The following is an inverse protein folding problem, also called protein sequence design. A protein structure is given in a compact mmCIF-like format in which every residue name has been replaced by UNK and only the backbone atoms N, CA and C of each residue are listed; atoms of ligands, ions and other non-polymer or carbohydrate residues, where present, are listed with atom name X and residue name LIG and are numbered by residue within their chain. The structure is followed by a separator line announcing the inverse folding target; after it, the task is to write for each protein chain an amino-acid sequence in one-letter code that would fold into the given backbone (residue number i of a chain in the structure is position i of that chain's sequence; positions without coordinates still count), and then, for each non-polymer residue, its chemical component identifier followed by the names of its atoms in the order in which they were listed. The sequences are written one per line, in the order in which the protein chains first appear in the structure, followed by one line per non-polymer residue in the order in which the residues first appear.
data_IF_827394565481
#
_entry.id   IF_827394565481
#
_cell.length_a   1.000
_cell.length_b   1.000
_cell.length_c   1.000
_cell.angle_alpha   90.00
_cell.angle_beta   90.00
_cell.angle_gamma   90.00
#
_symmetry.space_group_name_H-M   'P 1'
#
loop_
_entity.id
_entity.type
_entity.pdbx_description
1 polymer ?
#
# COMPACT_ATOMS: atom_id res chain seq x y z
N UNK A 1 -7.39 -22.39 3.47
CA UNK A 1 -6.52 -21.29 3.61
C UNK A 1 -7.59 -19.69 4.14
N UNK A 2 -8.83 -20.04 3.82
CA UNK A 2 -10.03 -19.22 4.90
C UNK A 2 -9.54 -18.94 5.94
N UNK A 3 -8.83 -19.28 7.07
CA UNK A 3 -8.81 -19.46 8.22
C UNK A 3 -7.75 -17.62 8.11
N UNK A 4 -6.61 -17.59 7.01
CA UNK A 4 -6.17 -16.09 7.56
C UNK A 4 -6.87 -14.82 6.99
N UNK A 5 -8.28 -15.36 6.07
CA UNK A 5 -9.06 -14.02 6.06
C UNK A 5 -10.12 -13.75 6.65
N UNK A 6 -10.46 -14.70 8.04
CA UNK A 6 -11.12 -14.44 8.90
C UNK A 6 -10.50 -13.85 10.03
N UNK A 7 -9.30 -14.45 10.32
CA UNK A 7 -8.05 -13.59 11.27
C UNK A 7 -7.75 -12.17 10.34
N UNK A 8 -7.90 -11.97 9.43
CA UNK A 8 -7.60 -10.53 9.00
C UNK A 8 -8.68 -10.13 9.27
N UNK A 9 -10.31 -10.32 8.97
CA UNK A 9 -11.19 -9.41 9.55
C UNK A 9 -11.25 -8.96 11.04
N UNK A 10 -10.86 -10.26 11.71
CA UNK A 10 -10.89 -10.52 13.31
C UNK A 10 -10.14 -8.94 13.74
N UNK A 11 -8.59 -8.82 13.07
CA UNK A 11 -8.29 -7.94 13.42
C UNK A 11 -8.42 -6.42 12.96
N UNK A 12 -9.23 -6.38 11.84
CA UNK A 12 -9.53 -5.07 11.41
C UNK A 12 -10.75 -4.94 12.33
N UNK A 13 -11.52 -5.22 12.86
CA UNK A 13 -12.34 -5.33 13.77
C UNK A 13 -11.70 -4.54 15.14
N UNK A 14 -10.68 -5.78 15.08
CA UNK A 14 -9.79 -5.47 17.11
C UNK A 14 -9.63 -3.81 16.66
N UNK A 15 -8.93 -3.76 15.87
CA UNK A 15 -7.78 -2.59 15.16
C UNK A 15 -9.01 -1.42 15.39
N UNK A 16 -10.17 -1.28 14.65
CA UNK A 16 -11.36 -0.48 14.77
C UNK A 16 -11.77 0.06 15.82
N UNK A 17 -12.10 -1.36 16.81
CA UNK A 17 -12.58 -1.09 18.77
C UNK A 17 -11.81 -0.51 19.17
N UNK A 18 -10.12 -0.68 18.94
CA UNK A 18 -9.05 0.06 19.57
C UNK A 18 -9.14 1.39 19.36
N UNK A 19 -9.14 1.80 18.27
CA UNK A 19 -9.17 3.16 17.95
C UNK A 19 -10.57 4.03 18.47
N UNK A 20 -11.56 3.17 18.66
CA UNK A 20 -12.76 4.07 18.68
C UNK A 20 -12.94 3.96 20.43
N UNK A 21 -12.35 3.01 21.17
CA UNK A 21 -11.83 3.18 22.36
C UNK A 21 -11.28 4.42 23.06
N UNK A 22 -10.34 4.52 22.09
CA UNK A 22 -8.92 6.12 21.97
C UNK A 22 -9.93 6.82 21.76
N UNK A 23 -10.45 6.93 21.12
CA UNK A 23 -11.48 8.42 20.60
C UNK A 23 -12.35 8.85 21.95
N UNK A 24 -13.59 7.75 22.21
CA UNK A 24 -14.28 8.19 23.15
C UNK A 24 -13.64 8.08 24.79
N UNK A 25 -12.55 7.77 24.71
CA UNK A 25 -11.53 7.74 26.33
C UNK A 25 -11.08 9.75 26.23
N UNK A 26 -10.48 9.84 24.79
CA UNK A 26 -10.43 11.34 24.31
C UNK A 26 -11.36 12.03 24.74
N UNK A 27 -12.84 11.74 23.98
CA UNK A 27 -13.81 12.95 24.47
C UNK A 27 -14.08 13.14 25.53
N UNK A 28 -14.26 11.91 26.68
CA UNK A 28 -14.64 11.92 28.15
C UNK A 28 -13.64 12.34 28.59
N UNK A 29 -11.99 12.76 28.77
CA UNK A 29 -11.14 13.42 29.00
C UNK A 29 -10.86 14.92 28.90
N UNK A 30 -11.29 15.45 27.53
CA UNK A 30 -11.86 16.82 27.55
C UNK A 30 -13.29 17.60 27.64
N UNK A 31 -14.16 16.32 27.93
CA UNK A 31 -15.53 16.60 28.85
C UNK A 31 -15.00 16.79 30.71
N UNK A 32 -13.90 16.27 31.06
CA UNK A 32 -14.04 15.82 32.32
C UNK A 32 -13.41 17.78 32.84
N UNK A 33 -12.02 17.85 31.77
CA UNK A 33 -11.77 18.93 31.70
C UNK A 33 -12.41 20.20 32.01
N UNK A 34 -13.11 20.03 31.21
CA UNK A 34 -13.95 21.31 30.16
C UNK A 34 -15.22 21.92 31.64
N UNK A 35 -15.30 20.35 32.49
CA UNK A 35 -16.42 20.59 33.62
C UNK A 35 -15.92 21.15 34.79
N UNK A 36 -16.94 22.29 35.63
CA UNK A 36 -16.78 23.29 36.48
C UNK A 36 -15.62 22.91 37.15
N UNK A 37 -15.22 21.38 38.07
CA UNK A 37 -14.86 20.80 38.88
C UNK A 37 -13.22 20.45 38.25
N UNK A 38 -13.31 20.42 37.01
CA UNK A 38 -11.80 20.21 36.24
C UNK A 38 -11.34 21.32 36.42
N UNK A 39 -11.80 22.65 35.90
CA UNK A 39 -11.41 24.16 35.80
C UNK A 39 -10.94 24.08 37.14
N UNK A 40 -11.18 23.76 38.22
CA UNK A 40 -10.45 24.43 39.53
C UNK A 40 -9.62 23.89 39.59
N UNK A 41 -9.64 21.97 39.71
CA UNK A 41 -8.17 21.27 39.88
C UNK A 41 -7.15 21.70 38.92
N UNK A 42 -7.82 21.96 37.80
CA UNK A 42 -6.58 22.55 36.71
C UNK A 42 -5.39 23.92 37.44
N UNK A 43 -6.65 23.98 38.27
CA UNK A 43 -5.97 25.94 38.87
C UNK A 43 -5.20 25.44 39.82
N UNK A 44 -4.71 24.46 40.52
CA UNK A 44 -3.90 24.05 41.30
C UNK A 44 -2.85 23.14 41.61
N UNK A 45 -2.84 22.84 39.89
CA UNK A 45 -1.72 21.87 39.71
C UNK A 45 -1.38 22.67 38.47
N UNK A 46 0.09 23.62 38.36
CA UNK A 46 0.89 23.55 37.13
C UNK A 46 1.83 22.65 36.59
N UNK A 47 1.54 21.28 36.35
CA UNK A 47 2.48 20.60 35.80
C UNK A 47 1.73 20.60 34.14
N UNK A 48 2.67 20.99 33.41
CA UNK A 48 2.46 21.18 31.97
C UNK A 48 1.48 20.43 31.28
N UNK A 49 0.79 20.94 30.76
CA UNK A 49 -0.45 20.99 29.46
C UNK A 49 0.16 20.75 28.62
N UNK A 50 0.75 19.29 28.07
CA UNK A 50 1.01 19.37 26.43
C UNK A 50 -0.39 19.32 25.87
N UNK A 51 -0.66 20.44 25.08
CA UNK A 51 -1.33 20.09 24.51
C UNK A 51 -1.14 19.44 23.11
N UNK A 52 -1.83 18.74 22.98
CA UNK A 52 -1.15 18.18 21.67
C UNK A 52 -1.08 18.70 20.36
N UNK A 53 -0.64 19.75 20.34
CA UNK A 53 -0.91 20.26 19.12
C UNK A 53 -0.27 19.51 17.45
N UNK A 54 -1.01 18.94 17.00
CA UNK A 54 -0.99 18.37 15.75
C UNK A 54 -0.86 19.52 14.75
N UNK A 55 0.21 19.37 13.87
CA UNK A 55 0.75 19.90 12.43
C UNK A 55 -0.27 19.24 10.91
N UNK A 56 -1.36 19.72 10.72
CA UNK A 56 -1.57 18.52 9.32
C UNK A 56 -0.59 19.64 8.10
N UNK A 57 -0.07 18.79 7.38
CA UNK A 57 0.47 19.77 6.02
C UNK A 57 -0.19 18.00 4.95
N UNK A 58 -0.77 19.41 4.20
CA UNK A 58 -1.34 18.45 3.26
C UNK A 58 -0.93 19.57 1.40
N UNK A 59 0.10 18.45 0.53
CA UNK A 59 0.37 19.62 -0.19
C UNK A 59 -0.11 19.07 -1.54
N UNK A 60 -1.42 20.04 -2.26
CA UNK A 60 -1.88 19.33 -3.42
C UNK A 60 -0.79 19.89 -4.74
N UNK A 61 -0.99 18.87 -6.00
CA UNK A 61 -0.82 19.66 -7.34
C UNK A 61 -1.50 19.41 -8.10
N UNK A 62 -1.91 19.80 -9.31
CA UNK A 62 -2.98 19.30 -10.04
C UNK A 62 -3.56 17.98 -9.79
N UNK A 63 -4.11 17.92 -8.40
CA UNK A 63 -5.00 16.68 -7.95
C UNK A 63 -6.65 16.92 -8.70
N UNK A 64 -7.10 16.11 -8.94
CA UNK A 64 -8.95 16.21 -8.83
C UNK A 64 -9.44 17.08 -8.34
N UNK A 65 -9.86 17.75 -8.50
CA UNK A 65 -10.79 18.70 -7.32
C UNK A 65 -11.72 17.99 -6.40
N UNK A 66 -12.32 16.96 -6.66
CA UNK A 66 -13.22 16.13 -5.40
C UNK A 66 -12.51 15.59 -4.50
N UNK A 67 -11.14 15.20 -5.03
CA UNK A 67 -10.72 14.19 -4.10
C UNK A 67 -9.44 14.81 -3.47
N UNK A 68 -9.02 16.69 -3.25
CA UNK A 68 -8.36 17.24 -3.00
C UNK A 68 -9.00 17.76 -1.50
N UNK A 69 -10.34 18.06 -1.91
CA UNK A 69 -11.29 18.69 -0.75
C UNK A 69 -11.13 17.68 0.23
N UNK A 70 -11.81 16.45 -0.22
CA UNK A 70 -11.98 15.50 0.99
C UNK A 70 -11.06 14.68 1.50
N UNK A 71 -9.83 14.88 1.18
CA UNK A 71 -8.41 14.87 1.86
C UNK A 71 -8.70 16.27 2.83
N UNK A 72 -8.90 17.47 2.94
CA UNK A 72 -8.53 18.81 3.77
C UNK A 72 -9.89 18.49 4.54
N UNK A 73 -10.86 17.63 4.32
CA UNK A 73 -11.83 17.70 5.66
C UNK A 73 -12.04 16.66 6.58
N UNK A 74 -11.06 15.24 5.71
CA UNK A 74 -10.57 14.92 6.79
C UNK A 74 -9.63 15.24 8.06
N UNK A 75 -9.26 16.16 7.60
CA UNK A 75 -8.35 17.03 8.44
C UNK A 75 -8.75 17.99 9.82
N UNK A 76 -10.13 18.76 8.83
CA UNK A 76 -10.73 19.88 9.80
C UNK A 76 -11.24 18.72 10.80
N UNK A 77 -11.99 17.54 10.57
CA UNK A 77 -12.58 16.74 11.45
C UNK A 77 -12.24 16.61 12.91
N UNK A 78 -10.34 16.26 12.67
CA UNK A 78 -9.61 15.70 13.83
C UNK A 78 -9.12 17.29 15.00
N UNK A 79 -9.59 16.26 16.09
CA UNK A 79 -9.22 17.43 17.16
C UNK A 79 -8.06 16.89 17.59
N UNK A 80 -7.75 18.50 17.91
CA UNK A 80 -5.60 18.48 18.35
C UNK A 80 -5.04 18.83 17.05
N UNK A 81 -5.79 19.50 16.39
CA UNK A 81 -5.11 20.01 14.97
C UNK A 81 -4.82 21.81 15.29
N UNK A 82 -3.95 22.32 15.51
CA UNK A 82 -3.66 23.93 16.03
C UNK A 82 -3.50 24.34 14.73
N UNK A 83 -2.57 23.92 13.38
CA UNK A 83 -2.33 24.40 12.57
C UNK A 83 -2.21 23.24 11.26
N UNK A 84 -2.61 24.07 9.92
CA UNK A 84 -3.16 23.36 8.89
C UNK A 84 -2.04 23.96 7.98
N UNK A 85 -1.05 23.81 7.00
CA UNK A 85 -0.02 23.63 6.45
C UNK A 85 -0.86 23.23 5.08
N UNK A 86 -1.43 23.91 3.98
CA UNK A 86 -1.94 23.58 2.56
C UNK A 86 -0.60 24.50 1.58
N UNK A 87 -0.15 23.37 1.27
CA UNK A 87 0.95 23.69 -0.01
C UNK A 87 0.17 23.46 -1.62
N UNK A 88 0.17 24.07 -2.03
CA UNK A 88 -0.30 23.54 -3.96
C UNK A 88 0.47 24.47 -4.39
N UNK A 89 1.43 23.52 -5.22
CA UNK A 89 2.45 23.34 -5.63
C UNK A 89 2.37 23.94 -7.12
N UNK A 90 1.55 25.20 -6.83
CA UNK A 90 1.28 25.58 -8.67
C UNK A 90 0.85 26.60 -8.41
N UNK A 91 1.27 28.09 -9.28
CA UNK A 91 1.31 28.98 -9.83
C UNK A 91 0.45 29.82 -10.93
N UNK A 92 -0.30 28.96 -11.90
CA UNK A 92 -1.33 29.40 -12.55
C UNK A 92 -2.68 29.44 -12.78
N UNK A 93 -3.20 29.94 -13.34
CA UNK A 93 -4.73 30.40 -13.42
C UNK A 93 -5.74 29.18 -13.07
N UNK A 94 -5.15 28.10 -13.76
CA UNK A 94 -6.07 26.94 -13.33
C UNK A 94 -5.88 26.22 -11.56
N UNK A 95 -4.98 26.70 -11.10
CA UNK A 95 -4.87 26.49 -10.04
C UNK A 95 -6.11 26.88 -8.93
N UNK A 96 -6.64 27.57 -9.00
CA UNK A 96 -7.52 28.76 -8.42
C UNK A 96 -8.80 27.27 -7.98
N UNK A 97 -9.07 26.58 -9.30
CA UNK A 97 -10.03 25.73 -8.94
C UNK A 97 -9.54 24.63 -7.69
N UNK A 98 -8.72 24.28 -7.37
CA UNK A 98 -8.47 23.74 -6.26
C UNK A 98 -8.49 23.93 -4.73
N UNK A 99 -8.50 25.90 -4.74
CA UNK A 99 -8.94 26.90 -3.59
C UNK A 99 -10.18 26.31 -3.48
N UNK A 100 -10.76 26.93 -4.57
CA UNK A 100 -12.62 26.66 -4.57
C UNK A 100 -13.66 25.29 -4.01
N UNK A 101 -12.92 24.53 -4.28
CA UNK A 101 -12.77 22.73 -3.96
C UNK A 101 -12.74 22.62 -2.62
N UNK A 102 -11.66 23.38 -2.22
CA UNK A 102 -11.32 23.04 -0.32
C UNK A 102 -12.44 22.91 0.79
N UNK A 103 -13.40 24.22 -0.14
CA UNK A 103 -14.44 25.02 0.11
C UNK A 103 -15.83 23.78 -0.14
N UNK A 104 -15.75 22.45 -0.27
CA UNK A 104 -17.23 21.90 -0.59
C UNK A 104 -17.32 20.49 -0.89
N UNK A 105 -16.64 19.67 -0.22
CA UNK A 105 -16.65 18.39 -0.50
C UNK A 105 -15.76 17.01 0.53
N UNK A 106 -17.08 16.14 0.96
CA UNK A 106 -17.02 14.86 1.35
C UNK A 106 -16.38 13.92 1.41
N UNK A 107 -16.21 12.52 1.26
CA UNK A 107 -16.20 11.02 1.05
C UNK A 107 -16.10 10.24 -0.15
N UNK A 108 -15.19 9.35 -0.62
CA UNK A 108 -15.09 7.90 -0.33
C UNK A 108 -13.74 7.60 -0.58
N UNK A 109 -13.13 6.83 -0.40
CA UNK A 109 -12.78 5.07 -0.75
C UNK A 109 -11.66 4.24 -0.08
N UNK A 110 -11.83 2.82 0.19
CA UNK A 110 -10.75 1.95 0.41
C UNK A 110 -11.44 0.50 1.07
N UNK A 111 -11.16 -0.38 0.24
CA UNK A 111 -11.60 -2.18 1.24
C UNK A 111 -10.70 -3.23 0.86
N UNK A 112 -9.48 -3.51 0.11
CA UNK A 112 -9.21 -4.70 0.33
C UNK A 112 -7.22 -4.37 1.05
N UNK A 113 -7.08 -2.71 0.59
CA UNK A 113 -5.68 -2.55 1.65
C UNK A 113 -5.97 -2.70 2.91
N UNK A 114 -7.53 -2.68 3.14
CA UNK A 114 -7.08 -2.57 4.91
C UNK A 114 -6.94 -3.66 5.62
N UNK A 115 -7.07 -5.23 4.70
CA UNK A 115 -6.99 -6.05 5.31
C UNK A 115 -5.44 -6.39 5.65
N UNK A 116 -4.42 -6.17 4.93
CA UNK A 116 -2.86 -6.12 5.08
C UNK A 116 -2.50 -5.29 5.92
N UNK A 117 -2.81 -3.80 6.14
CA UNK A 117 -2.84 -2.97 6.46
C UNK A 117 -3.30 -3.13 8.43
N UNK A 118 -4.12 -3.81 8.36
CA UNK A 118 -5.12 -3.65 9.39
C UNK A 118 -4.38 -5.00 10.66
N UNK A 119 -4.00 -5.95 10.48
CA UNK A 119 -2.92 -6.97 10.78
C UNK A 119 -1.98 -5.97 11.81
N UNK A 120 -0.58 -5.44 11.69
CA UNK A 120 0.43 -4.37 12.06
C UNK A 120 -0.42 -3.51 12.80
N UNK A 121 -1.33 -2.95 12.17
CA UNK A 121 -2.18 -1.46 12.50
C UNK A 121 -2.98 -1.97 13.82
N UNK A 122 -3.52 -3.13 14.16
CA UNK A 122 -4.66 -3.38 15.04
C UNK A 122 -3.55 -3.25 16.73
N UNK A 123 -1.78 -3.28 16.70
CA UNK A 123 -0.75 -3.33 17.78
C UNK A 123 -0.06 -1.83 17.20
N UNK A 124 -1.00 -1.20 16.61
CA UNK A 124 -0.10 0.55 16.88
C UNK A 124 1.11 0.30 16.52
N UNK A 125 1.26 -0.81 15.54
CA UNK A 125 2.77 -0.99 14.86
C UNK A 125 2.73 -0.87 12.91
N UNK A 126 1.69 0.04 12.61
CA UNK A 126 1.49 -0.44 10.94
C UNK A 126 2.91 0.44 10.26
N UNK A 127 3.32 0.14 9.84
CA UNK A 127 4.86 0.11 9.07
C UNK A 127 4.92 0.84 7.89
N UNK A 128 3.68 1.39 7.04
CA UNK A 128 4.00 2.51 6.39
C UNK A 128 2.70 3.55 6.83
N UNK A 129 2.94 4.99 7.01
CA UNK A 129 2.22 5.91 6.84
C UNK A 129 1.91 5.94 5.30
N UNK A 130 1.06 6.14 4.73
CA UNK A 130 1.06 6.84 3.26
C UNK A 130 0.63 8.21 2.73
N UNK A 131 1.56 8.56 2.13
CA UNK A 131 1.72 10.50 2.07
C UNK A 131 0.53 11.12 1.99
N UNK A 132 -0.32 11.05 1.16
CA UNK A 132 -2.01 11.38 0.38
C UNK A 132 -2.16 11.93 1.81
N UNK A 133 -2.55 10.69 3.15
CA UNK A 133 -3.14 11.00 4.40
C UNK A 133 -2.31 10.41 5.53
N UNK A 134 -1.27 11.26 6.08
CA UNK A 134 -1.09 10.57 7.58
C UNK A 134 -1.14 11.92 8.58
N UNK A 135 -1.23 12.13 9.72
CA UNK A 135 -0.84 13.05 10.86
C UNK A 135 0.31 12.93 11.69
N UNK A 136 1.37 13.41 12.32
CA UNK A 136 1.80 13.74 12.71
C UNK A 136 2.06 14.33 14.11
N UNK A 137 2.30 13.81 15.40
CA UNK A 137 2.54 14.62 15.93
C UNK A 137 4.49 15.22 16.17
N UNK A 138 4.01 16.76 16.54
CA UNK A 138 5.19 17.73 16.05
C UNK A 138 6.38 17.17 16.54
N UNK A 139 6.35 16.61 17.93
CA UNK A 139 7.79 16.06 19.58
C UNK A 139 7.85 14.74 18.64
N UNK A 140 7.62 14.31 17.75
CA UNK A 140 7.99 12.73 17.16
C UNK A 140 8.44 13.49 15.63
N UNK A 141 8.79 14.29 15.20
CA UNK A 141 9.06 14.32 14.04
C UNK A 141 10.25 14.97 13.80
N UNK A 142 11.08 15.90 14.74
CA UNK A 142 12.58 16.72 15.33
C UNK A 142 13.43 15.72 15.07
N UNK A 143 13.25 14.48 15.64
CA UNK A 143 13.81 13.67 15.92
C UNK A 143 14.51 12.22 14.67
N UNK A 144 13.41 12.70 13.99
CA UNK A 144 13.54 11.62 12.94
C UNK A 144 13.49 12.27 11.07
N UNK A 145 13.35 13.85 11.03
CA UNK A 145 13.58 14.41 9.89
C UNK A 145 14.93 14.25 9.39
N UNK A 146 15.97 14.22 9.96
CA UNK A 146 17.43 14.30 9.67
C UNK A 146 18.25 12.34 9.20
N UNK A 147 17.63 11.82 10.12
CA UNK A 147 18.09 10.35 9.77
C UNK A 147 16.87 9.75 8.60
N UNK A 148 15.88 10.12 8.42
CA UNK A 148 15.21 9.91 7.33
C UNK A 148 15.45 10.54 6.16
N UNK A 149 15.84 12.09 6.23
CA UNK A 149 16.93 12.73 4.82
C UNK A 149 18.02 12.25 4.44
N UNK A 150 18.45 11.82 5.56
CA UNK A 150 20.21 11.01 5.11
C UNK A 150 20.09 9.33 4.93
N UNK A 151 18.86 8.67 4.71
CA UNK A 151 18.78 7.47 4.76
C UNK A 151 19.85 6.95 3.98
N UNK A 152 20.73 5.80 3.98
CA UNK A 152 21.80 5.16 3.51
C UNK A 152 21.52 3.49 3.14
N UNK A 153 21.23 3.05 1.67
CA UNK A 153 21.22 1.60 1.82
C UNK A 153 22.21 1.76 1.01
N UNK A 154 23.21 0.09 1.75
CA UNK A 154 24.32 -0.26 0.75
C UNK A 154 25.14 0.55 1.42
N UNK A 155 25.53 1.70 1.62
CA UNK A 155 26.61 2.69 1.79
C UNK A 155 25.96 4.23 0.82
N UNK A 156 25.05 3.45 -0.02
CA UNK A 156 24.52 4.74 -0.88
C UNK A 156 23.07 6.07 -0.47
N UNK A 157 23.50 6.66 -0.75
CA UNK A 157 21.96 8.10 -0.33
C UNK A 157 21.10 7.97 -1.65
N UNK A 158 19.60 7.49 -0.72
CA UNK A 158 18.66 7.80 -1.55
C UNK A 158 18.27 8.77 -1.96
N UNK A 159 17.96 9.27 -2.91
CA UNK A 159 17.47 10.12 -4.08
C UNK A 159 16.00 10.54 -3.51
N UNK A 160 15.49 9.76 -3.03
CA UNK A 160 13.79 10.07 -2.76
C UNK A 160 13.89 9.66 -1.26
N UNK A 161 13.39 9.75 -0.59
CA UNK A 161 13.29 9.73 0.49
C UNK A 161 11.50 8.87 0.76
N UNK A 162 11.54 7.70 1.51
CA UNK A 162 10.18 6.64 1.42
C UNK A 162 9.62 7.13 2.81
N UNK A 163 7.95 7.00 2.40
CA UNK A 163 7.10 7.28 4.05
C UNK A 163 7.53 6.11 4.86
N UNK A 164 7.87 4.60 4.14
CA UNK A 164 7.81 3.55 5.17
C UNK A 164 9.24 4.01 5.95
N UNK A 165 10.35 4.35 5.08
CA UNK A 165 11.46 4.91 6.45
C UNK A 165 10.95 5.91 7.43
N UNK A 166 10.27 6.50 7.21
CA UNK A 166 9.48 7.69 8.01
C UNK A 166 8.84 6.75 9.04
N UNK A 167 8.35 6.07 8.67
CA UNK A 167 7.58 4.94 9.47
C UNK A 167 8.19 4.47 10.70
N UNK A 168 9.28 3.47 9.72
CA UNK A 168 10.38 2.95 10.29
C UNK A 168 11.43 3.59 11.55
N UNK A 169 11.48 5.10 11.32
CA UNK A 169 12.56 5.74 12.22
C UNK A 169 11.37 5.96 13.64
N UNK A 170 9.83 6.38 13.06
CA UNK A 170 9.29 6.71 14.80
C UNK A 170 8.90 4.95 15.19
N UNK A 171 8.86 4.09 14.87
CA UNK A 171 8.72 2.64 14.98
C UNK A 171 9.71 2.28 16.29
N UNK A 172 11.15 2.49 15.82
CA UNK A 172 12.27 2.35 16.22
C UNK A 172 12.31 3.24 17.65
N UNK A 173 11.53 4.49 17.53
CA UNK A 173 11.97 5.27 18.87
C UNK A 173 10.60 5.18 19.73
N UNK A 174 10.03 3.95 19.21
CA UNK A 174 9.06 3.70 20.30
C UNK A 174 7.60 4.58 20.16
N UNK A 175 7.85 4.89 19.13
CA UNK A 175 6.28 5.73 18.67
C UNK A 175 5.31 5.08 18.29
N UNK A 176 4.11 4.82 18.91
CA UNK A 176 2.78 4.07 18.47
C UNK A 176 2.74 4.37 17.28
N UNK A 177 2.21 3.79 15.78
CA UNK A 177 1.42 4.30 14.17
C UNK A 177 0.35 3.33 14.15
N UNK A 178 -0.40 4.39 14.06
CA UNK A 178 -2.03 3.51 14.07
C UNK A 178 -2.51 3.99 13.01
N UNK A 179 -3.55 3.01 12.12
CA UNK A 179 -4.50 3.04 11.00
C UNK A 179 -5.74 3.20 11.12
N UNK A 180 -5.88 4.23 10.87
CA UNK A 180 -7.65 4.87 11.00
C UNK A 180 -8.21 4.38 9.91
N UNK A 181 -9.22 3.47 10.24
CA UNK A 181 -9.72 2.33 9.01
C UNK A 181 -11.07 3.41 8.67
N UNK A 182 -11.54 4.30 9.38
CA UNK A 182 -12.39 5.29 8.92
C UNK A 182 -12.12 6.32 8.21
N UNK A 183 -10.99 7.22 8.33
CA UNK A 183 -10.71 8.19 7.24
C UNK A 183 -9.76 7.58 5.66
N UNK A 184 -10.33 8.05 5.38
CA UNK A 184 -10.46 8.37 3.99
C UNK A 184 -9.85 9.12 2.79
N UNK A 185 -8.98 8.53 1.77
CA UNK A 185 -8.60 9.45 1.05
C UNK A 185 -8.42 9.23 0.23
N UNK A 186 -8.91 10.18 -1.10
CA UNK A 186 -8.73 10.06 -2.49
C UNK A 186 -7.20 10.13 -3.03
N UNK A 187 -6.60 9.13 -4.10
CA UNK A 187 -5.00 8.86 -4.70
C UNK A 187 -5.48 8.98 -6.35
N UNK A 188 -4.84 9.60 -7.00
CA UNK A 188 -4.92 9.20 -8.66
C UNK A 188 -4.16 7.77 -9.20
N UNK A 189 -4.50 6.99 -9.39
CA UNK A 189 -4.35 6.00 -10.08
C UNK A 189 -3.70 6.04 -11.28
N UNK A 190 -2.31 5.26 -11.59
CA UNK A 190 -1.84 5.13 -12.58
C UNK A 190 -2.58 4.87 -14.36
N UNK A 191 -3.02 5.34 -15.08
CA UNK A 191 -3.64 5.40 -16.51
C UNK A 191 -3.22 3.91 -17.05
N UNK A 192 -2.18 3.70 -17.02
CA UNK A 192 -1.35 2.92 -18.04
C UNK A 192 -0.97 1.69 -16.93
N UNK A 193 -0.69 0.72 -17.86
CA UNK A 193 0.08 -1.06 -16.83
C UNK A 193 1.28 -0.41 -16.90
N UNK A 194 2.25 0.58 -17.43
CA UNK A 194 3.52 0.49 -17.39
C UNK A 194 3.97 1.56 -15.96
N UNK A 195 2.64 2.22 -16.20
CA UNK A 195 3.28 3.51 -14.59
C UNK A 195 3.08 3.04 -13.69
N UNK A 196 1.85 1.69 -14.11
CA UNK A 196 1.09 0.90 -12.92
C UNK A 196 2.47 -0.11 -12.34
N UNK A 197 2.74 -0.73 -13.09
CA UNK A 197 3.99 -1.73 -12.62
C UNK A 197 5.30 -1.14 -12.18
N UNK A 198 5.53 -0.01 -12.78
CA UNK A 198 6.52 0.88 -12.33
C UNK A 198 6.38 1.33 -10.74
N UNK A 199 5.32 1.99 -10.46
CA UNK A 199 4.66 2.58 -9.20
C UNK A 199 4.70 1.13 -7.97
N UNK A 200 4.59 0.17 -8.29
CA UNK A 200 4.53 -1.27 -7.67
C UNK A 200 5.80 -1.67 -7.17
N UNK A 201 6.66 -1.82 -7.97
CA UNK A 201 8.02 -2.16 -8.32
C UNK A 201 8.62 -1.14 -7.06
N UNK A 202 8.16 0.00 -7.00
CA UNK A 202 9.06 0.93 -6.27
C UNK A 202 8.32 0.95 -4.92
N UNK A 203 7.35 0.52 -4.86
CA UNK A 203 6.77 0.51 -3.23
C UNK A 203 7.10 -0.83 -2.70
N UNK A 204 7.84 -1.91 -4.02
CA UNK A 204 7.93 -3.74 -3.11
C UNK A 204 9.94 -2.88 -2.69
N UNK A 205 10.27 -2.36 -3.12
CA UNK A 205 11.85 -1.93 -3.26
C UNK A 205 11.77 -0.94 -1.63
N UNK A 206 11.11 -0.25 -1.45
CA UNK A 206 11.32 0.61 -0.33
C UNK A 206 10.40 -0.84 0.82
N UNK A 207 9.70 -1.70 0.25
CA UNK A 207 9.45 -2.31 1.67
C UNK A 207 10.50 -3.49 1.98
N UNK A 208 11.52 -3.54 0.69
CA UNK A 208 12.27 -4.65 1.15
C UNK A 208 13.33 -3.89 1.97
N UNK A 209 13.73 -2.57 1.42
CA UNK A 209 14.65 -1.91 1.80
C UNK A 209 14.71 -1.78 3.59
N UNK A 210 13.58 -1.30 3.83
CA UNK A 210 12.83 -1.61 5.66
C UNK A 210 12.80 -2.68 6.38
N UNK A 211 12.35 -4.08 5.30
CA UNK A 211 13.02 -5.27 5.81
C UNK A 211 13.70 -5.88 6.22
N UNK A 212 14.66 -5.69 5.28
CA UNK A 212 16.30 -6.01 5.26
C UNK A 212 17.04 -4.98 6.16
N UNK A 213 17.29 -3.71 6.00
CA UNK A 213 17.67 -3.20 6.86
C UNK A 213 17.60 -2.96 8.30
N UNK A 214 16.52 -2.63 8.79
CA UNK A 214 16.00 -2.95 10.04
C UNK A 214 15.05 -4.28 10.20
N UNK A 215 15.25 -5.07 10.29
CA UNK A 215 14.37 -6.14 10.45
C UNK A 215 13.62 -6.06 12.19
N UNK A 216 14.45 -5.63 12.81
CA UNK A 216 14.54 -5.94 14.35
C UNK A 216 13.40 -4.84 14.83
N UNK A 217 13.22 -3.78 14.19
CA UNK A 217 11.93 -3.14 14.44
C UNK A 217 10.59 -4.28 14.16
N UNK A 218 10.84 -4.79 13.58
CA UNK A 218 9.22 -5.60 13.29
C UNK A 218 8.87 -7.09 14.57
N UNK A 219 10.49 -7.27 15.05
CA UNK A 219 10.53 -7.97 16.24
C UNK A 219 9.93 -7.35 17.70
N UNK A 220 10.74 -6.19 17.66
CA UNK A 220 10.57 -4.97 18.84
C UNK A 220 9.17 -4.73 19.28
N UNK A 221 8.54 -4.54 18.04
CA UNK A 221 7.25 -3.61 17.85
C UNK A 221 5.89 -4.52 18.88
N UNK A 222 6.05 -5.60 17.71
CA UNK A 222 5.29 -6.37 18.01
C UNK A 222 5.22 -7.88 17.54
N UNK A 223 5.11 -9.02 18.26
CA UNK A 223 4.93 -10.50 17.56
C UNK A 223 4.20 -10.35 16.08
N UNK A 224 2.87 -9.15 16.25
CA UNK A 224 2.28 -9.53 15.14
C UNK A 224 2.50 -8.40 13.74
N UNK A 225 3.19 -7.46 14.37
CA UNK A 225 4.22 -6.89 13.25
C UNK A 225 5.24 -7.93 12.42
N UNK A 226 6.04 -8.48 13.04
CA UNK A 226 6.74 -9.50 12.52
C UNK A 226 5.83 -10.33 11.68
N UNK A 227 4.96 -10.95 11.92
CA UNK A 227 4.03 -11.70 11.91
C UNK A 227 3.50 -11.44 10.10
N UNK A 228 3.48 -9.74 9.80
CA UNK A 228 2.92 -9.17 9.12
C UNK A 228 3.80 -9.01 8.12
N UNK A 229 5.09 -8.67 8.75
CA UNK A 229 5.92 -8.35 7.75
C UNK A 229 6.30 -9.82 7.05
N UNK A 230 7.07 -10.64 7.56
CA UNK A 230 7.31 -12.11 7.36
C UNK A 230 6.33 -12.87 6.01
N UNK A 231 5.00 -12.53 6.70
CA UNK A 231 4.08 -13.15 5.37
C UNK A 231 4.17 -11.85 4.00
N UNK A 232 4.34 -10.73 4.04
CA UNK A 232 4.19 -10.14 2.99
C UNK A 232 5.78 -10.62 2.12
N UNK A 233 6.90 -10.75 2.91
CA UNK A 233 8.15 -10.87 2.41
C UNK A 233 7.99 -12.78 1.72
N UNK A 234 7.48 -13.56 2.39
CA UNK A 234 7.69 -14.86 2.12
C UNK A 234 6.51 -15.30 1.42
N UNK A 235 5.65 -14.23 1.70
CA UNK A 235 4.34 -14.98 0.77
C UNK A 235 4.35 -15.17 -0.53
N UNK A 236 4.97 -13.90 -1.59
CA UNK A 236 4.83 -13.68 -2.73
C UNK A 236 5.97 -14.74 -3.37
N UNK A 237 7.08 -15.06 -2.72
CA UNK A 237 8.57 -15.78 -2.72
C UNK A 237 7.63 -17.32 -3.11
N UNK A 238 7.31 -17.49 -1.51
CA UNK A 238 6.33 -18.97 -1.93
C UNK A 238 5.61 -19.41 -3.22
N UNK A 239 4.75 -18.53 -3.57
CA UNK A 239 3.85 -18.14 -4.85
C UNK A 239 4.62 -18.11 -6.02
N UNK A 240 5.96 -17.47 -5.88
CA UNK A 240 6.74 -17.26 -7.22
C UNK A 240 7.56 -19.03 -7.34
N UNK A 241 8.17 -19.66 -6.02
CA UNK A 241 9.04 -21.29 -6.30
C UNK A 241 8.12 -22.01 -6.58
N UNK A 242 6.25 -22.11 -6.17
CA UNK A 242 5.55 -22.93 -6.89
C UNK A 242 5.25 -22.96 -8.06
N UNK A 243 5.25 -21.72 -8.50
CA UNK A 243 4.53 -21.54 -10.20
C UNK A 243 5.85 -21.98 -11.31
N UNK A 244 7.17 -21.49 -10.83
CA UNK A 244 8.42 -22.17 -11.27
C UNK A 244 8.93 -23.69 -10.92
N UNK A 245 8.62 -23.95 -9.84
CA UNK A 245 8.68 -25.42 -9.85
C UNK A 245 7.33 -26.41 -10.37
N UNK A 246 6.62 -25.46 -10.63
CA UNK A 246 5.66 -26.58 -11.00
C UNK A 246 6.19 -26.46 -13.05
N UNK A 247 6.09 -25.25 -13.60
CA UNK A 247 6.67 -24.80 -14.66
C UNK A 247 7.99 -25.79 -15.50
N UNK A 248 8.98 -25.98 -14.24
CA UNK A 248 9.97 -27.13 -14.57
C UNK A 248 9.67 -28.47 -14.76
N UNK A 249 9.06 -28.84 -13.58
CA UNK A 249 9.00 -30.18 -12.83
C UNK A 249 7.46 -30.88 -12.88
N UNK A 250 6.65 -30.50 -13.45
CA UNK A 250 5.43 -30.68 -13.22
C UNK A 250 4.79 -30.75 -11.69
N UNK A 251 6.09 -31.03 -10.76
CA UNK A 251 5.39 -31.17 -8.92
C UNK A 251 4.39 -29.94 -9.07
N UNK A 252 3.38 -30.35 -8.20
CA UNK A 252 2.53 -29.28 -7.70
C UNK A 252 3.05 -28.94 -6.24
N UNK A 253 3.58 -28.10 -5.90
CA UNK A 253 4.79 -27.59 -4.21
C UNK A 253 3.16 -27.29 -3.47
N UNK A 254 2.37 -26.58 -4.15
CA UNK A 254 1.06 -25.95 -3.25
C UNK A 254 -0.38 -26.69 -3.68
N UNK A 255 -1.20 -26.91 -3.05
CA UNK A 255 -3.03 -27.21 -3.38
C UNK A 255 -3.20 -26.06 -3.34
N UNK A 256 -4.03 -25.67 -4.48
CA UNK A 256 -4.76 -24.82 -4.56
C UNK A 256 -6.08 -25.70 -5.08
N UNK A 257 -6.78 -24.88 -3.73
CA UNK A 257 -8.33 -25.22 -3.57
C UNK A 257 -9.59 -24.36 -4.62
N UNK A 258 -10.31 -24.73 -5.34
CA UNK A 258 -11.23 -23.93 -6.26
C UNK A 258 -12.24 -23.62 -5.00
N UNK A 259 -12.84 -24.11 -3.95
CA UNK A 259 -13.93 -24.08 -2.99
C UNK A 259 -13.14 -22.81 -2.36
N UNK A 260 -12.11 -23.45 -1.60
CA UNK A 260 -11.35 -21.90 -0.76
C UNK A 260 -11.57 -20.98 -1.75
N UNK A 261 -10.92 -20.65 -2.92
CA UNK A 261 -10.95 -18.90 -3.59
C UNK A 261 -12.31 -18.78 -3.25
N UNK A 262 -13.52 -19.24 -4.14
CA UNK A 262 -14.92 -18.85 -4.18
C UNK A 262 -15.20 -18.48 -2.76
N UNK A 263 -14.99 -19.14 -1.59
CA UNK A 263 -15.58 -19.16 -0.25
C UNK A 263 -14.71 -17.42 -0.10
N UNK A 264 -13.52 -17.50 -0.15
CA UNK A 264 -12.85 -16.12 0.03
C UNK A 264 -13.02 -14.75 -0.89
N UNK A 265 -13.41 -15.31 -2.12
CA UNK A 265 -14.07 -13.92 -2.85
C UNK A 265 -15.66 -13.72 -2.47
N UNK A 266 -15.99 -15.03 -1.76
CA UNK A 266 -17.71 -14.55 -1.16
C UNK A 266 -17.69 -13.87 0.26
N UNK A 267 -16.57 -14.50 1.26
CA UNK A 267 -16.31 -13.84 2.39
C UNK A 267 -16.22 -11.85 2.50
N UNK A 268 -14.88 -12.12 1.56
CA UNK A 268 -14.64 -10.66 1.51
C UNK A 268 -15.64 -9.90 0.74
N UNK A 269 -15.95 -9.90 -0.14
CA UNK A 269 -17.24 -9.61 -0.96
C UNK A 269 -18.68 -9.25 0.25
N UNK A 270 -19.22 -9.77 1.06
CA UNK A 270 -20.00 -9.90 2.00
C UNK A 270 -19.18 -8.88 3.27
N UNK A 271 -18.29 -9.21 3.69
CA UNK A 271 -17.88 -8.22 4.80
C UNK A 271 -17.73 -7.07 3.99
N UNK A 272 -17.01 -6.52 3.05
CA UNK A 272 -16.95 -5.24 2.41
C UNK A 272 -18.50 -4.51 1.94
N UNK A 273 -19.24 -5.09 2.03
CA UNK A 273 -20.68 -5.18 1.81
C UNK A 273 -21.22 -4.54 3.11
N UNK A 274 -21.08 -5.19 4.21
CA UNK A 274 -21.59 -5.03 5.13
C UNK A 274 -21.21 -3.70 5.82
N UNK A 275 -20.10 -3.98 5.73
CA UNK A 275 -19.03 -2.54 6.58
C UNK A 275 -19.29 -1.08 5.90
N UNK A 276 -19.91 -1.37 4.56
CA UNK A 276 -19.82 0.06 4.12
C UNK A 276 -21.12 -0.17 3.23
N UNK A 277 -22.42 0.51 3.88
CA UNK A 277 -23.25 -0.28 3.42
C UNK A 277 -23.80 0.96 2.40
N UNK A 278 -23.51 2.34 3.12
CA UNK A 278 -23.56 3.38 2.04
C UNK A 278 -22.26 3.84 1.20
N UNK A 279 -21.42 2.92 1.22
CA UNK A 279 -20.43 3.32 0.46
C UNK A 279 -20.13 2.45 -0.66
N UNK A 280 -20.29 1.16 -0.67
CA UNK A 280 -20.33 0.42 -1.90
C UNK A 280 -21.07 -0.21 -2.49
N UNK A 281 -21.19 0.40 -3.79
CA UNK A 281 -22.48 -0.17 -4.55
C UNK A 281 -21.71 -1.83 -4.77
N UNK A 282 -23.10 -2.48 -5.12
CA UNK A 282 -22.78 -3.65 -6.19
C UNK A 282 -21.66 -3.96 -6.75
N UNK A 283 -21.87 -2.74 -7.57
CA UNK A 283 -20.99 -3.15 -8.84
C UNK A 283 -19.62 -2.75 -8.29
N UNK A 284 -19.22 -2.36 -7.45
CA UNK A 284 -17.77 -1.89 -6.81
C UNK A 284 -17.09 -3.28 -6.38
N UNK A 285 -18.06 -4.35 -5.98
CA UNK A 285 -18.01 -5.01 -5.54
C UNK A 285 -17.00 -6.27 -6.27
N UNK A 286 -16.95 -6.37 -7.86
CA UNK A 286 -16.17 -6.79 -8.69
C UNK A 286 -14.83 -6.62 -8.44
N UNK A 287 -14.31 -5.73 -7.61
CA UNK A 287 -12.83 -5.05 -7.99
C UNK A 287 -12.01 -6.13 -7.03
N UNK A 288 -12.88 -6.97 -6.33
CA UNK A 288 -12.13 -8.18 -5.21
C UNK A 288 -11.81 -9.12 -5.99
N UNK A 289 -11.80 -9.27 -7.15
CA UNK A 289 -11.90 -10.37 -8.48
C UNK A 289 -10.29 -10.37 -8.65
N UNK A 290 -10.31 -9.04 -9.48
CA UNK A 290 -8.80 -8.51 -10.09
C UNK A 290 -7.96 -8.17 -9.01
N UNK A 291 -8.44 -8.04 -7.87
CA UNK A 291 -7.37 -7.57 -6.34
C UNK A 291 -6.74 -9.20 -6.16
N UNK A 292 -7.63 -9.97 -6.23
CA UNK A 292 -6.92 -11.19 -5.58
C UNK A 292 -6.08 -12.40 -6.77
N UNK A 293 -6.49 -11.59 -8.20
CA UNK A 293 -5.64 -11.97 -9.27
C UNK A 293 -4.06 -11.26 -9.38
N UNK A 294 -4.32 -10.12 -8.90
CA UNK A 294 -2.99 -9.17 -8.81
C UNK A 294 -2.11 -9.66 -7.61
N UNK A 295 -2.28 -10.33 -6.09
CA UNK A 295 -1.75 -10.93 -5.16
C UNK A 295 -1.05 -11.96 -6.12
N UNK A 296 -2.00 -13.11 -6.94
CA UNK A 296 -1.44 -14.61 -6.68
C UNK A 296 -0.20 -14.39 -7.97
N UNK A 297 -0.56 -13.22 -9.00
CA UNK A 297 -0.10 -13.41 -10.51
C UNK A 297 0.82 -12.57 -10.60
N UNK A 298 0.45 -11.14 -10.98
CA UNK A 298 1.91 -10.14 -10.77
C UNK A 298 2.34 -9.86 -9.84
N UNK A 299 2.30 -9.95 -8.36
CA UNK A 299 3.03 -9.28 -7.52
C UNK A 299 4.23 -10.59 -7.00
N UNK A 300 4.20 -11.44 -7.60
CA UNK A 300 5.95 -12.55 -6.90
C UNK A 300 6.87 -11.94 -8.27
N UNK A 301 6.08 -11.48 -8.85
CA UNK A 301 7.05 -11.26 -9.99
C UNK A 301 7.91 -9.70 -9.44
N UNK A 302 6.74 -8.69 -9.78
CA UNK A 302 7.58 -7.11 -8.71
C UNK A 302 8.20 -7.58 -7.60
N UNK A 303 7.50 -8.47 -6.89
CA UNK A 303 8.53 -8.94 -5.62
C UNK A 303 9.85 -9.29 -5.53
N UNK A 304 10.37 -10.33 -6.50
CA UNK A 304 11.20 -10.40 -6.95
C UNK A 304 12.22 -9.58 -8.00
N UNK A 305 11.63 -8.90 -8.82
CA UNK A 305 11.98 -7.64 -9.31
C UNK A 305 12.94 -6.65 -8.48
N UNK A 306 11.73 -6.23 -7.75
CA UNK A 306 12.26 -5.31 -6.57
C UNK A 306 13.39 -5.58 -5.80
N UNK A 307 13.45 -6.71 -5.48
CA UNK A 307 14.50 -7.18 -4.74
C UNK A 307 15.68 -7.07 -5.30
N UNK A 308 16.10 -7.81 -6.94
CA UNK A 308 16.98 -7.79 -7.65
C UNK A 308 17.48 -6.04 -7.46
N UNK A 309 16.76 -5.34 -8.05
CA UNK A 309 17.01 -3.70 -7.87
C UNK A 309 16.92 -2.46 -7.09
N UNK A 310 16.43 -3.34 -5.58
CA UNK A 310 16.72 -2.55 -4.95
C UNK A 310 17.45 -1.16 -4.71
N UNK A 311 18.28 -0.85 -5.35
CA UNK A 311 19.50 -0.02 -5.06
C UNK A 311 19.64 0.75 -6.70
N UNK A 312 18.54 0.34 -7.55
CA UNK A 312 18.90 1.03 -8.95
C UNK A 312 17.95 2.28 -8.85
N UNK A 313 19.52 3.26 -9.27
CA UNK A 313 18.73 4.84 -9.29
C UNK A 313 17.45 5.35 -10.10
N UNK A 314 17.10 4.47 -10.53
CA UNK A 314 15.67 4.97 -11.81
C UNK A 314 14.46 4.41 -11.32
N UNK A 315 14.27 5.29 -10.15
CA UNK A 315 13.02 5.21 -9.18
C UNK A 315 11.52 5.37 -10.06
N UNK A 316 11.65 4.78 -11.53
CA UNK A 316 10.57 4.40 -12.48
C UNK A 316 9.81 5.67 -12.32
N UNK A 317 9.50 6.99 -11.71
CA UNK A 317 8.90 7.49 -12.15
C UNK A 317 9.61 8.99 -11.68
N UNK A 318 9.64 9.66 -12.74
CA UNK A 318 9.84 11.67 -12.61
C UNK A 318 8.75 11.59 -11.23
N UNK A 319 9.33 12.74 -10.61
CA UNK A 319 8.30 14.02 -9.82
C UNK A 319 7.73 14.07 -10.84
N UNK A 320 5.97 14.17 -10.66
CA UNK A 320 5.19 14.52 -11.07
C UNK A 320 5.02 15.49 -12.27
N UNK A 321 5.87 16.29 -12.17
CA UNK A 321 6.25 17.42 -13.29
C UNK A 321 5.45 16.91 -15.08
N UNK A 322 4.13 17.00 -15.22
CA UNK A 322 3.55 17.47 -16.56
C UNK A 322 4.47 17.94 -17.56
N UNK A 323 5.64 18.80 -16.75
CA UNK A 323 6.59 19.74 -17.97
C UNK A 323 7.59 18.92 -18.56
N UNK A 324 8.29 17.46 -18.03
CA UNK A 324 9.60 16.71 -18.34
C UNK A 324 8.94 16.33 -19.71
N UNK A 325 9.64 17.02 -20.65
CA UNK A 325 9.39 16.69 -22.40
C UNK A 325 10.04 15.32 -22.40
N UNK A 326 8.97 13.98 -22.80
CA UNK A 326 9.39 12.93 -22.83
C UNK A 326 10.90 12.41 -23.64
N UNK A 327 11.71 12.32 -23.02
CA UNK A 327 13.35 12.12 -23.92
C UNK A 327 12.51 10.19 -24.00
N UNK A 328 12.50 10.28 -25.63
CA UNK A 328 11.90 8.86 -26.19
C UNK A 328 13.08 7.71 -25.37
N UNK A 329 12.68 7.00 -24.47
CA UNK A 329 13.24 6.20 -23.62
C UNK A 329 13.90 4.71 -24.44
N UNK A 330 15.17 4.78 -24.26
CA UNK A 330 15.81 3.74 -25.12
C UNK A 330 15.45 2.68 -24.89
N UNK A 331 14.98 1.76 -26.08
CA UNK A 331 14.58 0.07 -26.00
C UNK A 331 15.05 -0.73 -24.73
N UNK A 332 15.94 -0.58 -24.75
CA UNK A 332 17.23 -0.89 -23.28
C UNK A 332 16.51 -0.44 -21.84
N UNK A 333 16.14 0.67 -21.92
CA UNK A 333 15.51 1.44 -21.01
C UNK A 333 14.02 0.64 -20.56
N UNK A 334 13.31 0.64 -21.40
CA UNK A 334 12.20 -0.13 -21.49
C UNK A 334 11.84 -1.37 -21.09
N UNK A 335 12.66 -2.16 -21.62
CA UNK A 335 12.95 -3.75 -21.20
C UNK A 335 13.93 -3.76 -19.98
N UNK A 336 14.53 -2.99 -19.41
CA UNK A 336 14.86 -3.21 -18.07
C UNK A 336 13.51 -2.54 -17.42
N UNK A 337 12.85 -1.34 -17.26
CA UNK A 337 11.94 -1.43 -16.61
C UNK A 337 10.87 -2.50 -16.53
N UNK A 338 10.17 -2.93 -17.60
CA UNK A 338 9.53 -3.61 -17.64
C UNK A 338 8.91 -5.45 -18.04
N UNK A 339 10.61 -5.37 -18.69
CA UNK A 339 11.09 -7.06 -19.58
C UNK A 339 10.70 -8.18 -18.27
N UNK A 340 11.13 -7.57 -16.88
CA UNK A 340 10.86 -8.46 -16.27
C UNK A 340 9.02 -9.36 -15.87
N UNK A 341 8.40 -8.44 -16.13
CA UNK A 341 7.07 -8.52 -16.22
C UNK A 341 6.98 -9.15 -17.29
N UNK A 342 7.02 -9.15 -18.64
CA UNK A 342 7.26 -9.88 -19.73
C UNK A 342 7.55 -11.63 -19.33
N UNK A 343 8.24 -11.66 -19.30
CA UNK A 343 9.56 -13.05 -18.87
C UNK A 343 8.39 -14.07 -17.72
N UNK A 344 7.88 -13.15 -17.04
CA UNK A 344 7.09 -13.79 -15.91
C UNK A 344 5.60 -14.11 -16.38
N UNK A 345 5.23 -13.23 -17.20
CA UNK A 345 3.80 -13.78 -17.73
C UNK A 345 4.05 -14.58 -18.74
N UNK A 346 5.23 -14.92 -19.44
CA UNK A 346 5.66 -16.44 -20.57
C UNK A 346 5.32 -17.27 -19.57
N UNK A 347 6.16 -17.26 -18.43
CA UNK A 347 5.95 -18.45 -17.33
C UNK A 347 5.27 -18.88 -17.04
N UNK A 348 4.18 -17.82 -16.80
CA UNK A 348 2.66 -18.23 -16.34
C UNK A 348 1.79 -18.69 -17.10
N UNK A 349 2.27 -17.76 -18.23
CA UNK A 349 1.11 -18.73 -19.91
C UNK A 349 1.99 -20.17 -20.19
N UNK A 350 2.95 -20.41 -20.00
CA UNK A 350 3.68 -21.62 -20.03
C UNK A 350 3.04 -22.79 -18.92
N UNK A 351 3.01 -22.04 -17.52
CA UNK A 351 1.67 -22.83 -16.54
C UNK A 351 0.93 -23.36 -16.71
N UNK A 352 0.15 -22.75 -17.29
CA UNK A 352 -1.32 -22.95 -17.63
C UNK A 352 -1.05 -23.83 -18.47
N UNK A 353 -0.70 -23.44 -19.88
CA UNK A 353 -0.72 -24.41 -20.91
C UNK A 353 -0.19 -25.53 -20.36
N UNK A 354 0.71 -26.08 -19.48
CA UNK A 354 1.37 -27.21 -19.02
C UNK A 354 -0.17 -27.81 -17.75
N UNK A 355 -0.67 -27.35 -17.36
CA UNK A 355 -1.82 -27.76 -16.66
C UNK A 355 -2.82 -28.46 -17.34
N UNK A 356 -3.26 -27.58 -18.97
CA UNK A 356 -4.12 -27.91 -19.62
C UNK A 356 -3.66 -29.29 -20.49
N UNK A 357 -2.40 -29.28 -21.17
CA UNK A 357 -1.88 -30.29 -21.09
C UNK A 357 -1.85 -31.44 -20.25
N UNK A 358 -1.93 -31.50 -18.96
CA UNK A 358 -1.87 -32.50 -18.39
C UNK A 358 -3.53 -33.14 -17.86
N UNK A 359 -4.61 -32.17 -18.03
CA UNK A 359 -6.01 -32.32 -17.95
C UNK A 359 -6.32 -33.19 -19.08
N UNK A 360 -5.48 -32.73 -20.50
CA UNK A 360 -5.94 -33.59 -22.20
C UNK A 360 -5.12 -34.69 -21.33
N UNK A 361 -4.13 -35.17 -20.89
CA UNK A 361 -3.68 -35.89 -20.87
C UNK A 361 -2.37 -36.14 -22.01
N UNK A 362 -2.17 -34.94 -22.52
CA UNK A 362 -1.13 -34.96 -23.73
C UNK A 362 0.22 -35.73 -23.67
N UNK A 363 0.65 -36.17 -24.80
CA UNK A 363 2.33 -36.76 -24.77
C UNK A 363 3.11 -35.98 -24.45
N UNK A 364 4.16 -36.53 -23.98
CA UNK A 364 5.44 -34.98 -23.27
C UNK A 364 5.73 -33.83 -24.19
N UNK A 365 5.72 -34.55 -25.63
CA UNK A 365 6.27 -33.72 -27.22
C UNK A 365 5.04 -32.66 -27.10
N UNK A 366 3.35 -33.12 -27.40
CA UNK A 366 2.40 -32.25 -27.34
C UNK A 366 2.76 -31.30 -26.11
N UNK A 367 3.06 -31.76 -24.78
CA UNK A 367 2.94 -30.64 -23.79
C UNK A 367 3.57 -29.80 -24.00
N UNK A 368 5.14 -29.78 -24.41
CA UNK A 368 5.84 -29.28 -24.56
C UNK A 368 5.82 -28.10 -26.10
N UNK A 369 5.27 -28.77 -26.77
CA UNK A 369 4.53 -27.60 -28.14
C UNK A 369 3.41 -26.51 -27.12
N UNK A 370 2.20 -26.84 -26.69
CA UNK A 370 1.87 -26.19 -26.27
C UNK A 370 2.13 -25.30 -25.07
N UNK A 371 3.15 -25.79 -24.45
CA UNK A 371 3.86 -24.43 -23.13
C UNK A 371 4.15 -23.76 -24.05
N UNK A 372 5.40 -24.08 -25.42
CA UNK A 372 6.07 -22.64 -26.11
C UNK A 372 4.97 -21.79 -26.88
N UNK A 373 3.95 -22.61 -26.66
CA UNK A 373 2.68 -21.77 -27.66
C UNK A 373 2.49 -20.51 -26.02
N UNK A 374 1.71 -21.30 -25.18
CA UNK A 374 1.57 -20.17 -24.27
C UNK A 374 2.79 -19.92 -23.51
N UNK A 375 3.93 -19.84 -23.54
CA UNK A 375 4.49 -18.64 -23.06
C UNK A 375 4.55 -17.80 -24.06
N UNK A 376 4.77 -17.66 -25.65
CA UNK A 376 4.84 -16.74 -26.67
C UNK A 376 3.51 -15.81 -26.72
N UNK A 377 2.76 -16.83 -26.65
CA UNK A 377 1.02 -15.85 -26.54
C UNK A 377 1.38 -14.75 -25.42
N UNK A 378 1.79 -15.29 -23.87
CA UNK A 378 1.57 -14.34 -23.19
C UNK A 378 2.62 -13.59 -22.71
N UNK A 379 4.12 -13.78 -23.23
CA UNK A 379 4.82 -12.90 -23.51
C UNK A 379 4.48 -11.96 -24.69
N UNK A 380 4.27 -12.40 -25.85
CA UNK A 380 3.86 -11.35 -26.64
C UNK A 380 2.56 -9.97 -26.37
N UNK A 381 2.00 -10.78 -26.04
CA UNK A 381 0.52 -10.11 -25.34
C UNK A 381 1.19 -8.83 -24.20
N UNK A 382 1.54 -9.55 -23.48
CA UNK A 382 2.43 -8.55 -22.19
C UNK A 382 3.10 -7.83 -22.53
N UNK A 383 3.78 -7.76 -23.61
CA UNK A 383 5.35 -7.22 -24.54
C UNK A 383 4.40 -6.15 -25.11
N UNK A 384 3.03 -6.35 -25.77
CA UNK A 384 2.60 -5.05 -26.76
C UNK A 384 1.69 -4.20 -25.76
N UNK A 385 1.48 -5.23 -24.60
CA UNK A 385 0.51 -4.18 -23.60
C UNK A 385 1.46 -3.40 -22.46
N UNK A 386 2.74 -3.32 -22.35
CA UNK A 386 4.10 -3.13 -21.97
C UNK A 386 4.85 -2.22 -22.48
N UNK A 387 5.53 -2.93 -23.22
CA UNK A 387 6.53 -2.39 -24.18
C UNK A 387 6.47 -1.50 -25.22
N UNK A 388 5.74 -2.08 -26.42
CA UNK A 388 4.94 -1.78 -27.60
C UNK A 388 4.39 -0.11 -27.17
N UNK A 389 3.45 -0.24 -26.02
CA UNK A 389 2.43 0.78 -25.80
C UNK A 389 2.84 1.93 -25.06
N UNK A 390 4.92 1.93 -24.82
CA UNK A 390 5.48 3.02 -24.68
C UNK A 390 5.88 3.69 -25.43
#
# INVERSE_FOLDING_TARGET
MTIDILLGIILTESNRFANEGRRISFYSTLQRENSPKGREANFSTQSSNVKLNCLSAVVGYREDTALFTRALESYKAARGQDFMLVGIDGNNAEDQDMVDVFQRVVSILLGVRSFTRSTPACTATSDCQSGPCTAFRLSALSAILMPWYMQKVFGKRMIVNEDRHLTTNLLVRGWAVVFASDVLTATETPTTVTRWLRQQVRWARATHIESLLIPCVYAMSHPMAFFAAARREFGPLVVAVAVLSYFLTSHKLLYFSYPDLFLRIGITTVYNLLRNPDRLRLALSWYVVPGMFFYNIPLPAIHIWSLVTMTADTWGTAMRASTEIPKKDSSRKKWFETGFFVVWMGIVGGTVSRWLANEFDLCQGQTLVFMLCGVSLASVSTWKATIASQ
#
